data_IF_550437788518
#
_entry.id   IF_550437788518
#
_cell.length_a   1.000
_cell.length_b   1.000
_cell.length_c   1.000
_cell.angle_alpha   90.00
_cell.angle_beta   90.00
_cell.angle_gamma   90.00
#
_symmetry.space_group_name_H-M   'P 1'
#
loop_
_entity.id
_entity.type
_entity.pdbx_description
1 polymer ?
#
# COMPACT_ATOMS: atom_id res chain seq x y z
N UNK A 1 -7.99 4.91 11.35
CA UNK A 1 -8.08 4.82 9.97
C UNK A 1 -8.96 5.79 9.24
N UNK A 2 -8.48 6.14 7.86
CA UNK A 2 -9.39 6.84 7.05
C UNK A 2 -10.40 6.08 6.26
N UNK A 3 -11.71 5.81 7.05
CA UNK A 3 -12.77 5.18 6.46
C UNK A 3 -13.42 6.58 5.80
N UNK A 4 -13.29 5.87 3.83
CA UNK A 4 -14.17 6.48 3.39
C UNK A 4 -15.84 6.02 3.54
N UNK A 5 -16.21 6.62 5.02
CA UNK A 5 -17.51 6.56 4.97
C UNK A 5 -18.42 6.64 4.12
N UNK A 6 -18.89 6.11 2.95
CA UNK A 6 -19.24 6.20 2.07
C UNK A 6 -20.59 5.76 2.26
N UNK A 7 -22.06 6.08 2.21
CA UNK A 7 -23.21 5.43 2.51
C UNK A 7 -23.91 4.85 1.40
N UNK A 8 -23.50 5.37 0.55
CA UNK A 8 -24.02 5.06 -1.10
C UNK A 8 -23.71 3.92 -2.12
N UNK A 9 -24.46 3.68 -3.23
CA UNK A 9 -23.54 2.60 -3.69
C UNK A 9 -22.96 2.72 -4.54
N UNK A 10 -21.54 2.14 -4.77
CA UNK A 10 -20.34 1.86 -5.88
C UNK A 10 -20.84 1.81 -7.21
N UNK A 11 -21.87 1.64 -7.36
CA UNK A 11 -22.37 1.60 -8.86
C UNK A 11 -23.21 3.43 -9.18
N UNK A 12 -23.91 4.15 -7.75
CA UNK A 12 -24.49 5.48 -8.42
C UNK A 12 -22.73 6.01 -8.62
N UNK A 13 -22.15 6.01 -9.84
CA UNK A 13 -21.27 6.99 -10.67
C UNK A 13 -21.30 8.76 -9.95
N UNK A 14 -22.52 8.93 -10.05
CA UNK A 14 -22.58 10.97 -9.75
C UNK A 14 -22.27 11.20 -8.57
N UNK A 15 -23.00 10.04 -7.41
CA UNK A 15 -22.99 10.38 -5.89
C UNK A 15 -21.51 9.94 -5.63
N UNK A 16 -21.20 8.71 -6.08
CA UNK A 16 -19.79 8.86 -5.35
C UNK A 16 -18.42 9.97 -6.31
N UNK A 17 -18.99 10.24 -7.26
CA UNK A 17 -17.53 11.31 -8.02
C UNK A 17 -17.81 12.96 -6.80
N UNK A 18 -19.06 12.66 -6.55
CA UNK A 18 -19.30 13.95 -5.42
C UNK A 18 -18.63 13.81 -4.49
N UNK A 19 -18.60 12.82 -3.51
CA UNK A 19 -17.99 12.37 -2.48
C UNK A 19 -16.27 12.31 -2.85
N UNK A 20 -15.86 11.68 -3.35
CA UNK A 20 -14.77 11.87 -4.06
C UNK A 20 -14.24 13.43 -4.15
N UNK A 21 -14.68 14.21 -4.47
CA UNK A 21 -14.25 15.34 -5.06
C UNK A 21 -14.34 16.05 -3.38
N UNK A 22 -14.91 15.92 -2.59
CA UNK A 22 -15.47 16.51 -1.26
C UNK A 22 -13.99 16.00 -0.57
N UNK A 23 -13.44 14.72 -0.75
CA UNK A 23 -12.59 14.73 -0.11
C UNK A 23 -11.11 14.66 -0.48
N UNK A 24 -11.09 15.26 -1.72
CA UNK A 24 -10.07 16.44 -2.19
C UNK A 24 -9.17 15.97 -3.16
N UNK A 25 -10.13 14.77 -4.32
CA UNK A 25 -9.98 14.78 -5.54
C UNK A 25 -10.07 16.09 -6.74
N UNK A 26 -9.58 16.25 -7.71
CA UNK A 26 -9.95 17.11 -8.57
C UNK A 26 -11.08 16.35 -9.39
N UNK A 27 -11.69 16.94 -9.79
CA UNK A 27 -13.52 16.73 -10.66
C UNK A 27 -13.16 16.01 -11.59
N UNK A 28 -11.88 16.13 -12.52
CA UNK A 28 -11.60 14.54 -13.82
C UNK A 28 -11.21 13.32 -12.76
N UNK A 29 -10.28 13.43 -11.55
CA UNK A 29 -9.98 12.47 -10.93
C UNK A 29 -11.28 11.68 -10.25
N UNK A 30 -11.57 12.23 -9.56
CA UNK A 30 -13.51 12.10 -8.81
C UNK A 30 -14.42 11.20 -10.04
N UNK A 31 -14.11 11.79 -11.37
CA UNK A 31 -15.37 10.88 -12.07
C UNK A 31 -14.23 9.62 -12.52
N UNK A 32 -13.15 9.79 -12.85
CA UNK A 32 -12.52 8.54 -12.86
C UNK A 32 -12.47 7.17 -12.07
N UNK A 33 -12.20 7.79 -11.16
CA UNK A 33 -12.46 6.61 -9.76
C UNK A 33 -13.43 6.46 -9.69
N UNK A 34 -14.99 6.87 -9.50
CA UNK A 34 -16.13 6.41 -9.22
C UNK A 34 -16.39 5.54 -10.58
N UNK A 35 -16.11 5.88 -11.86
CA UNK A 35 -16.21 4.43 -13.07
C UNK A 35 -15.38 3.26 -12.37
N UNK A 36 -13.90 3.81 -11.82
CA UNK A 36 -12.91 2.27 -11.39
C UNK A 36 -13.85 1.79 -10.19
N UNK A 37 -14.36 2.49 -9.71
CA UNK A 37 -14.95 1.54 -8.50
C UNK A 37 -15.93 0.58 -8.79
N UNK A 38 -16.89 1.74 -9.98
CA UNK A 38 -17.70 0.62 -10.30
C UNK A 38 -17.57 -0.33 -11.29
N UNK A 39 -16.52 -0.29 -11.83
CA UNK A 39 -15.85 -1.75 -12.54
C UNK A 39 -15.53 -2.73 -11.30
N UNK A 40 -14.48 -2.31 -10.42
CA UNK A 40 -14.19 -3.17 -9.17
C UNK A 40 -15.23 -3.76 -8.48
N UNK A 41 -16.22 -3.02 -8.39
CA UNK A 41 -18.00 -3.58 -7.80
C UNK A 41 -18.67 -4.79 -8.76
N UNK A 42 -18.43 -4.84 -10.13
CA UNK A 42 -19.20 -5.28 -10.83
C UNK A 42 -18.78 -6.56 -11.24
N UNK A 43 -17.26 -6.73 -11.02
CA UNK A 43 -16.10 -7.63 -11.35
C UNK A 43 -16.58 -8.45 -9.72
N UNK A 44 -16.16 -7.54 -8.44
CA UNK A 44 -16.58 -8.63 -7.47
C UNK A 44 -18.12 -9.23 -7.34
N UNK A 45 -19.09 -8.66 -7.65
CA UNK A 45 -20.38 -9.13 -8.11
C UNK A 45 -20.66 -10.50 -8.64
N UNK A 46 -19.73 -11.14 -9.60
CA UNK A 46 -19.41 -11.53 -10.54
C UNK A 46 -18.41 -13.05 -10.25
N UNK A 47 -17.64 -12.35 -9.09
CA UNK A 47 -16.99 -13.79 -8.32
C UNK A 47 -17.54 -14.63 -7.91
N UNK A 48 -17.77 -15.60 -7.92
CA UNK A 48 -18.14 -17.24 -7.23
C UNK A 48 -17.53 -17.35 -5.74
N UNK A 49 -18.26 -17.23 -5.28
CA UNK A 49 -18.41 -17.29 -3.42
C UNK A 49 -19.07 -15.66 -2.87
N UNK A 50 -19.34 -14.73 -3.56
CA UNK A 50 -19.66 -13.70 -3.24
C UNK A 50 -20.52 -13.93 -1.85
N UNK A 51 -20.21 -13.74 -1.07
CA UNK A 51 -21.64 -14.11 0.24
C UNK A 51 -22.09 -13.22 0.07
N UNK A 52 -23.73 -13.62 -0.48
CA UNK A 52 -24.86 -12.43 0.43
C UNK A 52 -24.93 -12.24 1.55
N UNK A 53 -25.30 -10.77 1.61
CA UNK A 53 -25.47 -10.43 2.62
C UNK A 53 -24.55 -9.05 3.53
N UNK A 54 -23.12 -9.48 2.84
CA UNK A 54 -22.09 -9.22 3.94
C UNK A 54 -21.63 -7.68 3.06
N UNK A 55 -21.80 -6.42 3.80
CA UNK A 55 -21.24 -5.10 3.70
C UNK A 55 -20.19 -4.89 2.19
N UNK A 56 -20.34 -4.26 0.91
CA UNK A 56 -19.31 -4.37 0.78
C UNK A 56 -18.27 -2.88 1.35
N UNK A 57 -16.92 -3.82 1.10
CA UNK A 57 -15.89 -2.20 1.78
C UNK A 57 -15.31 -2.27 0.64
N UNK A 58 -14.93 -0.90 0.63
CA UNK A 58 -14.65 0.53 -0.48
C UNK A 58 -13.20 0.89 0.01
N UNK A 59 -11.56 1.12 -0.81
CA UNK A 59 -10.84 1.82 -0.79
C UNK A 59 -10.17 2.45 -1.68
N UNK A 60 -9.69 3.66 -1.67
CA UNK A 60 -8.92 4.60 -2.45
C UNK A 60 -8.12 4.29 -1.66
N UNK A 61 -6.76 4.06 -2.58
CA UNK A 61 -4.83 4.06 -2.16
C UNK A 61 -4.61 4.83 -3.61
N UNK A 62 -3.81 5.85 -3.33
CA UNK A 62 -3.25 6.31 -4.38
C UNK A 62 -1.84 6.10 -4.26
N UNK A 63 -1.22 6.58 -5.44
CA UNK A 63 0.12 6.76 -5.82
C UNK A 63 0.73 7.64 -5.28
N UNK A 64 1.79 7.85 -5.33
CA UNK A 64 2.80 9.01 -4.83
C UNK A 64 3.80 9.67 -5.68
N UNK A 65 4.05 10.63 -5.59
CA UNK A 65 5.00 11.54 -6.19
C UNK A 65 6.28 11.78 -5.27
N UNK A 66 7.24 11.69 -5.57
CA UNK A 66 8.29 11.79 -4.63
C UNK A 66 9.07 13.64 -5.03
N UNK A 67 9.09 14.35 -4.71
CA UNK A 67 9.83 15.84 -5.10
C UNK A 67 10.85 15.93 -4.69
N UNK A 68 11.57 15.50 -3.54
CA UNK A 68 12.93 15.16 -3.13
C UNK A 68 13.24 14.35 -2.38
N UNK A 69 14.03 13.85 -2.11
CA UNK A 69 14.86 12.83 -0.94
C UNK A 69 15.04 11.26 -1.58
N UNK A 70 15.15 11.16 -2.95
CA UNK A 70 15.56 9.69 -3.96
C UNK A 70 16.49 9.16 -2.48
N UNK A 71 16.25 7.72 -2.43
CA UNK A 71 17.32 6.70 -1.72
C UNK A 71 17.94 7.34 -0.39
N UNK A 72 16.60 8.06 0.54
CA UNK A 72 17.15 8.32 1.34
C UNK A 72 16.35 7.43 3.22
N UNK A 73 15.31 7.40 2.46
CA UNK A 73 14.31 7.15 2.90
C UNK A 73 14.81 5.53 4.04
N UNK A 74 15.48 4.41 3.56
CA UNK A 74 15.73 3.63 4.25
C UNK A 74 17.25 3.43 5.26
N UNK A 75 17.59 4.51 4.77
CA UNK A 75 19.30 5.13 5.22
C UNK A 75 18.86 6.08 6.35
N UNK A 76 17.50 6.50 6.87
CA UNK A 76 16.91 7.24 8.24
C UNK A 76 17.06 8.73 7.53
N UNK A 77 17.54 9.04 6.23
CA UNK A 77 17.17 10.21 6.18
C UNK A 77 15.68 10.94 5.73
N UNK A 78 15.43 12.08 4.77
CA UNK A 78 14.12 13.00 5.05
C UNK A 78 13.93 12.58 3.47
N UNK A 79 12.82 12.76 3.02
CA UNK A 79 11.53 12.99 1.79
C UNK A 79 10.69 14.10 1.31
N UNK A 80 10.56 15.05 0.92
CA UNK A 80 9.27 15.86 0.08
C UNK A 80 8.56 14.64 -0.44
N UNK A 81 7.33 14.31 -0.41
CA UNK A 81 6.45 13.75 -1.01
C UNK A 81 5.01 14.10 -1.23
N UNK A 82 4.34 13.47 -1.72
CA UNK A 82 3.12 14.19 -1.88
C UNK A 82 2.00 12.98 -2.51
N UNK A 83 0.47 12.36 -2.04
CA UNK A 83 -0.33 11.45 -2.98
C UNK A 83 -0.59 12.04 -4.36
N UNK A 84 -0.42 11.24 -5.20
CA UNK A 84 -1.27 11.01 -6.37
C UNK A 84 -2.49 11.18 -6.39
N UNK A 85 -3.30 11.33 -7.88
CA UNK A 85 -4.90 11.65 -7.70
C UNK A 85 -4.94 10.05 -8.61
N UNK A 86 -3.30 9.44 -9.32
CA UNK A 86 -4.23 8.09 -9.93
C UNK A 86 -3.53 6.91 -8.38
N UNK A 87 -4.30 6.19 -8.67
CA UNK A 87 -4.51 4.90 -7.59
C UNK A 87 -5.02 4.16 -7.83
N UNK A 88 -5.51 2.64 -7.07
CA UNK A 88 -6.67 1.66 -6.90
C UNK A 88 -7.72 2.02 -6.01
N UNK A 89 -8.55 1.36 -6.93
CA UNK A 89 -10.17 1.45 -6.37
C UNK A 89 -10.22 -0.21 -6.07
N UNK A 90 -10.69 -0.44 -4.51
CA UNK A 90 -10.54 -1.40 -4.24
C UNK A 90 -12.13 -1.89 -4.14
N UNK A 91 -13.15 -2.98 -3.84
CA UNK A 91 -14.18 -3.47 -3.60
C UNK A 91 -13.55 -4.37 -3.05
N UNK A 92 -14.09 -4.98 -1.94
CA UNK A 92 -14.37 -6.31 -1.36
C UNK A 92 -15.54 -6.85 -0.12
N UNK A 93 -15.11 -8.31 -0.24
CA UNK A 93 -16.37 -8.65 0.86
C UNK A 93 -15.77 -9.46 1.66
N UNK A 94 -15.77 -9.62 2.84
CA UNK A 94 -15.10 -11.09 3.39
C UNK A 94 -15.81 -12.37 3.38
N UNK A 95 -14.86 -12.90 3.14
CA UNK A 95 -15.48 -14.64 3.12
C UNK A 95 -15.55 -15.57 4.45
N UNK A 96 -16.14 -16.45 4.60
CA UNK A 96 -16.29 -17.28 6.00
C UNK A 96 -15.22 -18.14 5.91
N UNK A 97 -14.82 -18.38 5.17
CA UNK A 97 -13.39 -19.34 5.12
C UNK A 97 -12.59 -18.57 5.00
N UNK A 98 -10.92 -18.92 4.82
CA UNK A 98 -9.85 -18.22 4.97
C UNK A 98 -8.85 -18.16 3.32
N UNK A 99 -9.93 -18.51 2.34
CA UNK A 99 -9.69 -18.25 1.02
C UNK A 99 -9.68 -16.62 0.30
N UNK A 100 -8.77 -16.22 -0.10
CA UNK A 100 -8.22 -15.16 -0.46
C UNK A 100 -8.55 -14.79 -2.07
N UNK A 101 -9.80 -14.63 -2.94
CA UNK A 101 -9.50 -14.05 -4.53
C UNK A 101 -9.21 -12.62 -4.29
N UNK A 102 -8.50 -12.43 -5.45
CA UNK A 102 -8.21 -11.37 -5.92
C UNK A 102 -8.42 -10.91 -7.16
N UNK A 103 -8.67 -10.10 -7.59
CA UNK A 103 -9.28 -9.99 -9.06
C UNK A 103 -8.60 -8.47 -9.56
N UNK A 104 -8.20 -8.51 -11.12
CA UNK A 104 -7.70 -7.66 -11.74
C UNK A 104 -9.13 -6.76 -12.71
N UNK A 105 -10.01 -6.12 -11.78
CA UNK A 105 -11.19 -5.84 -12.99
C UNK A 105 -11.23 -5.05 -14.34
N UNK A 106 -9.48 -4.58 -14.74
CA UNK A 106 -9.31 -3.77 -16.09
C UNK A 106 -8.97 -5.26 -16.70
N UNK A 107 -8.35 -5.96 -16.59
CA UNK A 107 -8.00 -7.23 -17.00
C UNK A 107 -8.44 -8.66 -17.46
N UNK A 108 -9.54 -8.81 -16.01
CA UNK A 108 -9.88 -10.19 -15.48
C UNK A 108 -8.88 -11.08 -14.90
N UNK A 109 -8.07 -10.88 -14.88
CA UNK A 109 -6.96 -11.62 -14.40
C UNK A 109 -7.41 -12.12 -12.72
N UNK A 110 -6.92 -12.99 -12.39
CA UNK A 110 -7.59 -13.85 -10.81
C UNK A 110 -6.76 -14.24 -10.10
N UNK A 111 -6.75 -14.06 -8.99
CA UNK A 111 -5.75 -15.24 -8.40
C UNK A 111 -6.22 -15.76 -6.91
N UNK A 112 -5.86 -17.19 -6.56
CA UNK A 112 -7.06 -17.58 -5.57
C UNK A 112 -5.74 -17.81 -4.33
N UNK A 113 -5.89 -18.06 -3.25
CA UNK A 113 -4.77 -18.83 -2.42
C UNK A 113 -5.29 -18.63 -1.04
N UNK A 114 -4.92 -19.10 0.07
CA UNK A 114 -5.16 -18.80 1.42
C UNK A 114 -4.52 -18.46 2.56
N UNK A 115 -5.15 -17.39 3.22
CA UNK A 115 -4.26 -17.05 4.15
C UNK A 115 -3.89 -18.03 5.49
N UNK A 116 -2.68 -18.47 5.46
CA UNK A 116 -1.57 -19.14 6.09
C UNK A 116 -0.64 -18.56 6.30
N UNK A 117 0.23 -18.91 7.68
CA UNK A 117 1.71 -18.70 8.31
C UNK A 117 2.70 -18.94 6.78
N UNK A 118 2.61 -20.28 6.10
CA UNK A 118 3.22 -20.78 5.34
C UNK A 118 2.99 -20.58 3.79
N UNK A 119 2.12 -19.98 3.78
CA UNK A 119 1.78 -19.55 2.43
C UNK A 119 3.34 -19.01 1.48
N UNK A 120 3.77 -19.14 0.59
CA UNK A 120 4.96 -18.76 -0.26
C UNK A 120 4.44 -18.29 -1.70
N UNK A 121 4.96 -16.74 -1.13
CA UNK A 121 4.21 -15.15 -2.97
C UNK A 121 5.47 -15.90 -3.63
N UNK A 122 4.91 -15.49 -4.90
CA UNK A 122 5.33 -16.02 -6.23
C UNK A 122 6.32 -14.68 -6.71
N UNK A 123 7.55 -15.19 -6.51
CA UNK A 123 8.37 -13.62 -7.04
C UNK A 123 8.53 -13.79 -8.61
N UNK A 124 8.32 -12.25 -9.19
CA UNK A 124 8.10 -11.79 -10.36
C UNK A 124 6.46 -11.87 -10.77
N UNK A 125 5.61 -12.20 -9.77
CA UNK A 125 4.02 -12.27 -10.24
C UNK A 125 3.61 -10.99 -9.71
N UNK A 126 2.70 -10.41 -10.22
CA UNK A 126 1.93 -9.49 -9.04
C UNK A 126 1.21 -9.68 -8.10
N UNK A 127 0.53 -11.70 -8.06
CA UNK A 127 0.34 -12.38 -6.90
C UNK A 127 1.37 -11.67 -5.84
N UNK A 128 2.53 -11.56 -5.93
CA UNK A 128 3.69 -11.67 -4.81
C UNK A 128 3.04 -10.52 -3.59
N UNK A 129 2.48 -9.35 -4.23
CA UNK A 129 1.93 -8.64 -3.27
C UNK A 129 1.09 -8.55 -2.29
N UNK A 130 -0.55 -9.52 -3.22
CA UNK A 130 -1.49 -9.64 -1.83
C UNK A 130 -1.34 -11.25 -1.13
N UNK A 131 0.12 -12.00 -1.55
CA UNK A 131 0.17 -12.97 -0.89
C UNK A 131 1.65 -12.83 0.14
N UNK A 132 2.05 -11.48 0.13
CA UNK A 132 3.38 -11.27 0.93
C UNK A 132 2.54 -10.58 2.11
N UNK A 133 1.18 -9.91 2.24
CA UNK A 133 0.17 -9.37 2.47
C UNK A 133 -0.58 -10.20 3.53
N UNK A 134 -0.96 -11.37 2.97
CA UNK A 134 -1.59 -12.22 3.89
C UNK A 134 -1.24 -12.68 4.34
N UNK A 135 0.25 -13.18 4.29
CA UNK A 135 0.96 -13.73 4.57
C UNK A 135 1.72 -13.88 6.19
N UNK A 136 1.95 -12.47 6.22
CA UNK A 136 2.48 -11.21 7.02
C UNK A 136 1.34 -10.92 8.22
N UNK A 137 0.56 -10.81 7.72
CA UNK A 137 -0.66 -10.56 8.84
C UNK A 137 -1.35 -12.22 9.68
N UNK A 138 -1.07 -13.08 8.60
CA UNK A 138 -1.45 -14.53 9.60
C UNK A 138 -0.31 -14.69 10.37
N UNK A 139 0.91 -14.52 10.07
CA UNK A 139 2.46 -14.77 10.61
C UNK A 139 2.22 -13.56 12.57
N UNK A 140 1.77 -12.43 11.85
CA UNK A 140 1.97 -11.22 13.11
C UNK A 140 0.87 -11.15 14.18
N UNK A 141 -0.48 -11.76 13.46
CA UNK A 141 -1.77 -11.84 14.05
C UNK A 141 -2.30 -13.12 14.15
N UNK A 142 -1.90 -14.43 14.67
CA UNK A 142 -2.35 -15.57 14.49
C UNK A 142 -4.10 -15.51 14.77
N UNK A 143 -4.46 -16.12 14.15
CA UNK A 143 -6.15 -16.26 13.76
C UNK A 143 -6.65 -15.15 12.95
N UNK A 144 -6.10 -13.91 12.91
CA UNK A 144 -6.70 -13.25 11.47
C UNK A 144 -6.26 -14.06 9.93
N UNK A 145 -7.14 -14.79 9.77
CA UNK A 145 -6.73 -15.67 8.72
C UNK A 145 -8.38 -15.66 7.61
N UNK A 146 -9.17 -14.78 8.57
CA UNK A 146 -10.67 -15.02 7.30
C UNK A 146 -10.37 -14.17 5.93
N UNK A 147 -10.70 -14.81 5.34
CA UNK A 147 -10.62 -14.89 3.74
C UNK A 147 -11.61 -13.48 3.45
N UNK A 148 -11.45 -13.65 1.53
CA UNK A 148 -11.68 -12.21 0.92
C UNK A 148 -12.10 -12.54 -0.40
N UNK A 149 -13.09 -11.84 -1.12
CA UNK A 149 -13.15 -11.42 -2.41
C UNK A 149 -12.76 -9.96 -2.80
N UNK A 150 -11.68 -9.92 -3.41
CA UNK A 150 -11.45 -8.55 -3.37
C UNK A 150 -11.14 -8.12 -5.16
N UNK A 151 -11.86 -7.23 -5.43
CA UNK A 151 -11.48 -6.47 -6.56
C UNK A 151 -11.17 -5.32 -6.91
N UNK A 152 -9.67 -4.88 -7.38
CA UNK A 152 -9.59 -3.63 -7.99
C UNK A 152 -9.20 -3.15 -8.98
N UNK A 153 -9.36 -1.78 -9.27
CA UNK A 153 -8.94 -1.20 -10.48
C UNK A 153 -8.17 0.34 -10.55
N UNK A 154 -7.18 -0.01 -11.05
CA UNK A 154 -6.26 1.10 -11.21
C UNK A 154 -5.72 1.67 -12.46
N UNK A 155 -5.41 3.64 -11.97
CA UNK A 155 -5.33 3.91 -13.13
C UNK A 155 -3.76 5.24 -13.08
N UNK A 156 -3.01 3.87 -12.32
CA UNK A 156 -1.51 4.77 -12.26
C UNK A 156 -0.83 4.15 -13.36
N UNK A 157 -0.04 4.86 -14.05
CA UNK A 157 0.87 4.63 -15.47
C UNK A 157 1.88 3.57 -15.21
N UNK A 158 1.85 2.33 -15.91
CA UNK A 158 3.02 1.25 -15.77
C UNK A 158 4.19 2.02 -15.65
N UNK A 159 5.12 1.21 -14.83
CA UNK A 159 6.69 2.03 -14.74
C UNK A 159 6.80 3.59 -14.77
N UNK A 160 5.74 3.93 -14.22
CA UNK A 160 6.08 5.43 -14.06
C UNK A 160 6.86 5.94 -12.98
N UNK A 161 7.24 5.25 -11.71
CA UNK A 161 8.15 5.35 -10.91
C UNK A 161 6.91 5.86 -9.70
N UNK A 162 5.70 5.78 -9.62
CA UNK A 162 4.65 6.39 -8.64
C UNK A 162 3.88 5.09 -7.54
N UNK A 163 5.11 4.26 -7.12
CA UNK A 163 4.35 3.25 -6.33
C UNK A 163 3.41 2.80 -6.96
N UNK A 164 2.87 2.02 -7.55
CA UNK A 164 2.17 1.39 -8.16
C UNK A 164 2.35 -0.07 -7.29
N UNK A 165 3.33 -0.86 -6.84
CA UNK A 165 3.51 -1.79 -5.58
C UNK A 165 2.82 -1.64 -4.27
N UNK A 166 3.73 -0.72 -4.27
CA UNK A 166 3.15 -0.03 -2.41
C UNK A 166 1.67 0.16 -2.24
N UNK A 167 1.15 0.72 -3.65
CA UNK A 167 -0.34 1.45 -3.36
C UNK A 167 -0.96 -0.16 -3.12
N UNK A 168 -0.63 -1.14 -4.24
CA UNK A 168 -1.59 -2.58 -4.45
C UNK A 168 -1.38 -2.84 -3.06
N UNK A 169 -0.16 -3.17 -2.21
CA UNK A 169 0.47 -3.74 -0.95
C UNK A 169 -0.51 -3.07 -0.02
N UNK A 170 -0.70 -1.56 0.31
CA UNK A 170 -1.56 -1.30 1.09
C UNK A 170 -2.83 -1.30 1.02
N UNK A 171 -3.01 -1.55 0.13
CA UNK A 171 -4.71 -1.59 -0.11
C UNK A 171 -5.19 -3.01 0.53
N UNK A 172 -4.59 -3.82 -0.40
CA UNK A 172 -4.81 -5.21 0.41
C UNK A 172 -5.11 -5.50 1.96
N UNK A 173 -3.66 -4.67 2.21
CA UNK A 173 -3.75 -4.66 3.85
C UNK A 173 -4.54 -4.33 3.93
N UNK A 174 -4.99 -2.74 3.78
CA UNK A 174 -6.45 -2.08 4.65
C UNK A 174 -7.85 -2.75 4.54
N UNK A 175 -7.73 -3.72 3.13
CA UNK A 175 -8.77 -4.66 3.24
C UNK A 175 -9.24 -5.85 3.98
N UNK A 176 -7.74 -6.68 4.19
CA UNK A 176 -7.67 -7.51 5.18
C UNK A 176 -7.50 -7.08 6.72
N UNK A 177 -7.14 -5.82 7.18
CA UNK A 177 -7.07 -5.59 8.14
C UNK A 177 -8.12 -5.72 8.59
N UNK A 178 -9.20 -4.68 7.70
CA UNK A 178 -10.91 -4.91 7.97
C UNK A 178 -11.81 -6.19 8.04
N UNK A 179 -11.07 -6.90 7.08
CA UNK A 179 -12.14 -8.01 7.69
C UNK A 179 -11.90 -8.86 8.64
N UNK A 180 -10.63 -8.86 9.01
CA UNK A 180 -9.85 -9.58 10.63
C UNK A 180 -10.24 -8.85 11.39
N UNK A 181 -10.83 -7.33 11.09
CA UNK A 181 -10.94 -6.60 12.43
C UNK A 181 -9.77 -6.25 13.20
N UNK A 182 -8.97 -6.07 13.01
CA UNK A 182 -7.31 -5.72 13.00
C UNK A 182 -7.25 -4.82 14.48
N UNK A 183 -8.19 -3.79 13.84
CA UNK A 183 -8.40 -2.39 14.81
C UNK A 183 -8.87 -3.06 16.13
N UNK A 184 -9.59 -4.24 15.97
CA UNK A 184 -10.19 -4.25 17.11
C UNK A 184 -9.47 -5.22 18.21
N UNK A 185 -8.06 -5.62 18.00
CA UNK A 185 -7.25 -6.15 18.66
C UNK A 185 -6.15 -5.55 19.53
N UNK A 186 -6.14 -6.33 20.65
CA UNK A 186 -4.91 -5.64 21.26
C UNK A 186 -3.54 -6.12 21.01
N UNK A 187 -3.30 -7.03 20.03
CA UNK A 187 -2.04 -7.18 19.86
C UNK A 187 -1.83 -6.38 18.70
N UNK A 188 -2.67 -5.90 17.42
CA UNK A 188 -2.52 -5.00 16.62
C UNK A 188 -1.71 -3.52 17.39
N UNK A 189 -2.40 -3.13 18.16
CA UNK A 189 -2.11 -1.63 18.34
C UNK A 189 -0.88 -1.69 19.28
N UNK A 190 -0.80 -2.70 20.27
CA UNK A 190 0.82 -3.36 20.73
C UNK A 190 1.93 -3.37 19.92
N UNK A 191 1.51 -4.09 18.50
CA UNK A 191 2.88 -4.00 17.36
C UNK A 191 3.17 -3.33 16.44
N UNK A 192 1.85 -2.49 15.99
CA UNK A 192 2.09 -1.56 15.44
C UNK A 192 1.99 -0.11 15.52
N UNK A 193 1.46 0.06 16.69
CA UNK A 193 1.06 1.64 16.98
C UNK A 193 -0.52 2.22 16.34
N UNK A 194 -0.62 3.47 17.30
CA UNK A 194 -1.96 3.59 16.76
C UNK A 194 -1.76 4.99 16.09
N UNK A 195 -0.54 5.16 15.45
CA UNK A 195 -1.12 6.18 14.31
C UNK A 195 -0.88 6.05 12.86
N UNK A 196 -0.97 6.23 11.75
CA UNK A 196 -0.69 6.24 10.61
C UNK A 196 0.55 6.23 9.86
N UNK A 197 1.51 6.97 10.82
CA UNK A 197 3.36 6.93 10.23
C UNK A 197 3.78 5.64 10.90
N UNK A 198 3.37 5.40 11.79
CA UNK A 198 3.99 3.51 12.44
C UNK A 198 3.09 2.38 11.56
N UNK A 199 2.11 2.63 11.39
CA UNK A 199 1.37 1.67 9.73
C UNK A 199 2.05 1.90 8.85
N UNK A 200 2.47 3.13 8.04
CA UNK A 200 3.43 2.98 7.05
C UNK A 200 4.84 2.61 7.17
N UNK A 201 5.84 2.53 8.54
CA UNK A 201 6.58 2.28 8.74
C UNK A 201 6.77 0.41 8.92
N UNK A 202 5.19 -0.14 9.25
CA UNK A 202 5.23 -1.19 9.31
C UNK A 202 5.21 -2.13 7.64
N UNK A 203 4.27 -1.54 6.92
CA UNK A 203 3.76 -1.71 5.93
C UNK A 203 5.31 -1.78 4.81
N UNK A 204 6.70 -0.59 5.11
CA UNK A 204 7.40 -0.61 4.26
C UNK A 204 8.17 -2.11 4.63
N UNK A 205 8.10 -2.58 5.84
CA UNK A 205 8.65 -3.39 6.45
C UNK A 205 8.17 -4.57 6.00
N UNK A 206 6.76 -4.75 5.63
CA UNK A 206 6.02 -5.83 5.09
C UNK A 206 6.52 -5.72 3.29
N UNK A 207 6.44 -4.59 2.93
CA UNK A 207 7.01 -5.10 1.24
C UNK A 207 8.58 -5.32 1.51
N UNK A 208 9.44 -4.45 2.63
CA UNK A 208 11.01 -5.50 2.27
C UNK A 208 11.55 -6.18 2.94
N UNK A 209 10.60 -6.92 3.71
CA UNK A 209 10.89 -8.42 4.98
C UNK A 209 11.45 -8.10 6.20
N UNK A 210 11.50 -6.67 6.22
CA UNK A 210 12.58 -6.51 7.36
C UNK A 210 11.52 -6.91 8.55
N UNK A 211 11.89 -6.68 10.00
CA UNK A 211 11.03 -6.99 10.88
C UNK A 211 10.67 -5.20 11.25
N UNK A 212 9.78 -4.94 12.27
CA UNK A 212 8.78 -3.94 12.78
C UNK A 212 8.75 -4.11 14.41
N UNK A 213 9.25 -3.20 15.11
CA UNK A 213 9.27 -3.39 16.70
C UNK A 213 9.68 -4.84 16.97
N UNK A 214 8.73 -5.41 17.61
CA UNK A 214 8.54 -6.70 18.16
C UNK A 214 8.23 -7.89 16.87
N UNK A 215 7.95 -7.29 15.81
CA UNK A 215 7.49 -8.13 14.74
C UNK A 215 8.66 -8.71 13.93
N UNK A 216 8.66 -10.46 13.79
CA UNK A 216 10.13 -10.31 13.21
C UNK A 216 10.19 -10.28 11.72
N UNK A 217 11.01 -10.36 11.21
CA UNK A 217 10.98 -10.80 9.73
C UNK A 217 10.74 -11.55 8.93
N UNK A 218 10.21 -11.40 7.76
CA UNK A 218 9.91 -12.92 6.90
C UNK A 218 9.93 -12.07 5.54
N UNK A 219 9.73 -13.36 4.33
CA UNK A 219 9.48 -12.93 2.60
C UNK A 219 8.48 -11.82 2.79
N UNK A 220 9.87 -10.45 2.49
CA UNK A 220 9.11 -9.08 1.54
C UNK A 220 9.03 -9.75 -0.16
N UNK A 221 8.61 -8.91 -0.68
CA UNK A 221 8.62 -8.59 -1.96
C UNK A 221 9.56 -8.74 -3.09
N UNK A 222 10.72 -8.95 -2.56
CA UNK A 222 12.15 -8.69 -2.74
C UNK A 222 12.70 -7.87 -3.43
N UNK A 223 12.33 -6.56 -2.90
CA UNK A 223 12.79 -5.36 -2.94
C UNK A 223 13.53 -4.67 -1.77
N UNK A 224 14.38 -3.94 -1.45
CA UNK A 224 14.91 -3.64 0.00
C UNK A 224 14.39 -2.22 0.41
N UNK A 225 13.17 -1.61 0.12
CA UNK A 225 13.00 -0.82 0.18
C UNK A 225 13.08 0.11 1.66
N UNK A 226 12.41 1.45 2.11
CA UNK A 226 12.05 1.91 3.32
C UNK A 226 10.55 2.01 2.95
N UNK A 227 10.09 3.30 4.19
CA UNK A 227 8.58 2.94 3.97
C UNK A 227 8.45 4.58 3.37
N UNK A 228 9.11 5.29 2.43
CA UNK A 228 8.82 6.51 1.88
C UNK A 228 7.08 6.42 1.42
N UNK A 229 7.32 5.65 0.32
CA UNK A 229 5.77 5.22 -0.89
C UNK A 229 4.27 5.35 0.48
N UNK A 230 4.92 4.36 1.44
CA UNK A 230 3.88 3.64 1.89
C UNK A 230 3.19 5.32 3.40
N UNK A 231 4.28 6.01 3.36
CA UNK A 231 4.25 7.39 3.96
C UNK A 231 3.67 8.24 3.28
N UNK A 232 3.51 8.51 2.09
CA UNK A 232 2.81 8.97 1.00
C UNK A 232 1.65 8.49 1.01
N UNK A 233 1.69 7.56 1.02
CA UNK A 233 0.18 6.85 0.43
C UNK A 233 -1.00 7.19 1.62
N UNK A 234 -0.35 6.91 3.05
CA UNK A 234 -1.34 6.81 4.38
C UNK A 234 -1.35 8.48 5.01
N UNK A 235 -0.15 9.28 4.52
CA UNK A 235 -0.14 10.56 5.56
C UNK A 235 -0.34 11.71 4.85
N UNK A 236 -0.36 11.92 3.31
CA UNK A 236 0.05 12.94 2.51
C UNK A 236 -1.51 13.49 2.11
N UNK A 237 -2.03 14.64 1.98
CA UNK A 237 -2.79 15.05 2.40
C UNK A 237 -3.29 16.00 1.03
N UNK A 238 -4.66 16.03 0.34
CA UNK A 238 -4.78 17.14 -0.38
C UNK A 238 -4.54 18.59 -0.37
N UNK A 239 -3.45 19.17 -1.43
CA UNK A 239 -3.17 20.45 -1.98
C UNK A 239 -1.65 20.64 -0.85
N UNK A 240 -0.93 19.17 -0.09
CA UNK A 240 0.39 19.70 0.48
C UNK A 240 0.93 18.72 -0.09
N UNK A 241 2.69 19.11 0.07
CA UNK A 241 3.58 18.28 0.01
C UNK A 241 3.88 18.03 1.55
N UNK A 242 4.49 16.56 1.84
CA UNK A 242 4.58 16.40 3.44
C UNK A 242 6.16 16.42 3.44
N UNK A 243 6.63 16.26 4.40
CA UNK A 243 8.42 16.59 4.81
C UNK A 243 8.46 15.46 5.60
N UNK A 244 9.07 14.67 5.37
CA UNK A 244 8.82 13.33 6.72
C UNK A 244 10.56 13.12 6.69
N UNK A 245 11.03 12.45 8.04
CA UNK A 245 12.20 11.81 8.20
C UNK A 245 11.76 9.98 8.60
N UNK A 246 12.51 9.32 8.55
CA UNK A 246 12.47 7.49 8.15
C UNK A 246 13.49 6.92 9.05
N UNK A 247 13.09 5.72 9.83
CA UNK A 247 13.79 4.86 10.35
C UNK A 247 14.54 5.06 12.35
N UNK A 248 12.63 5.88 12.86
CA UNK A 248 11.09 5.59 12.52
C UNK A 248 10.54 7.02 11.51
N UNK A 249 9.40 6.27 11.34
CA UNK A 249 8.49 7.47 10.04
C UNK A 249 8.42 8.34 11.22
N UNK A 250 8.48 9.80 11.06
CA UNK A 250 8.11 10.92 11.40
C UNK A 250 7.47 11.89 10.54
N UNK A 251 6.83 12.92 11.46
CA UNK A 251 6.41 14.18 10.36
C UNK A 251 6.92 15.01 10.78
N UNK A 252 7.45 15.68 9.91
CA UNK A 252 8.08 16.98 10.34
C UNK A 252 7.14 18.44 10.25
N UNK A 253 6.81 18.24 8.53
CA UNK A 253 5.88 19.68 8.25
C UNK A 253 5.01 19.18 7.25
N UNK A 254 4.01 19.57 7.08
CA UNK A 254 3.08 19.89 5.79
C UNK A 254 3.28 21.71 4.69
N UNK A 255 3.51 21.35 3.43
CA UNK A 255 4.17 22.56 3.01
C UNK A 255 2.83 22.79 1.76
N UNK A 256 2.28 23.78 1.85
CA UNK A 256 0.63 24.07 0.71
C UNK A 256 1.43 23.46 -0.33
N UNK A 257 1.05 23.11 -1.23
CA UNK A 257 0.79 23.28 -2.86
C UNK A 257 0.52 24.88 -3.35
N UNK A 258 1.64 25.77 -4.36
CA UNK A 258 1.06 26.91 -4.43
C UNK A 258 -0.06 26.40 -5.75
N UNK A 259 -0.77 27.53 -5.54
CA UNK A 259 -2.34 27.42 -6.14
C UNK A 259 -1.59 27.40 -7.70
N UNK A 260 -0.55 28.36 -7.81
CA UNK A 260 -0.84 28.50 -9.55
C UNK A 260 0.35 27.34 -9.64
N UNK A 261 1.03 26.42 -9.12
CA UNK A 261 1.97 25.24 -9.38
C UNK A 261 0.70 23.90 -9.98
N UNK A 262 1.61 23.24 -10.55
CA UNK A 262 0.85 22.13 -10.82
C UNK A 262 2.19 20.90 -11.20
N UNK A 263 2.29 19.76 -10.56
CA UNK A 263 3.02 18.53 -10.86
C UNK A 263 2.58 17.94 -12.62
N UNK A 264 3.46 18.01 -13.04
CA UNK A 264 3.30 17.47 -14.70
C UNK A 264 4.55 16.32 -14.54
N UNK A 265 3.73 15.01 -14.59
CA UNK A 265 4.46 13.82 -14.33
C UNK A 265 4.73 13.35 -15.91
N UNK A 266 6.14 13.40 -16.06
CA UNK A 266 6.56 12.49 -17.78
C UNK A 266 6.74 10.88 -17.67
N UNK A 267 6.02 10.38 -18.23
CA UNK A 267 6.63 8.93 -18.41
C UNK A 267 7.94 9.04 -19.52
N UNK A 268 8.88 8.27 -18.95
CA UNK A 268 10.47 8.02 -19.70
C UNK A 268 9.85 7.24 -21.18
N UNK A 269 8.69 6.07 -21.09
CA UNK A 269 9.05 4.86 -21.71
C UNK A 269 9.73 3.98 -21.25
N UNK A 270 10.52 4.14 -20.68
CA UNK A 270 11.31 3.16 -20.23
C UNK A 270 11.01 2.06 -19.34
N UNK A 271 10.75 0.61 -19.98
CA UNK A 271 10.24 -0.48 -18.91
C UNK A 271 11.41 -0.68 -17.27
N UNK A 272 11.07 0.02 -16.33
CA UNK A 272 11.73 -0.46 -14.98
C UNK A 272 11.75 -1.54 -14.83
N UNK A 273 12.81 -2.35 -15.30
CA UNK A 273 12.35 -3.98 -14.78
C UNK A 273 12.88 -4.06 -13.44
N UNK A 274 11.52 -4.67 -12.49
CA UNK A 274 12.23 -4.80 -10.89
C UNK A 274 12.40 -6.56 -11.02
N UNK A 275 13.18 -7.58 -12.07
CA UNK A 275 13.62 -8.31 -12.09
C UNK A 275 14.59 -8.51 -12.09
N UNK A 276 15.50 -9.95 -11.69
CA UNK A 276 17.01 -10.26 -12.08
C UNK A 276 18.15 -9.35 -11.77
N UNK A 277 19.41 -9.14 -12.72
CA UNK A 277 20.14 -8.12 -12.20
C UNK A 277 19.72 -6.23 -11.94
N UNK A 278 18.44 -6.00 -12.59
CA UNK A 278 17.79 -4.77 -12.49
C UNK A 278 17.23 -5.02 -11.14
N UNK A 279 16.79 -5.65 -10.18
CA UNK A 279 16.69 -5.79 -9.12
C UNK A 279 17.80 -5.89 -8.09
N UNK A 280 18.34 -6.55 -8.73
CA UNK A 280 19.87 -6.15 -7.96
C UNK A 280 21.05 -5.03 -7.60
N UNK A 281 20.45 -4.73 -8.68
CA UNK A 281 21.09 -3.16 -8.64
C UNK A 281 20.33 -2.21 -7.97
N UNK A 282 18.88 -2.46 -8.27
CA UNK A 282 18.03 -1.63 -7.25
C UNK A 282 18.12 -2.11 -5.49
N UNK A 283 18.28 -3.00 -5.43
CA UNK A 283 18.73 -3.27 -3.60
C UNK A 283 20.18 -2.68 -3.61
N UNK A 284 21.35 -2.72 -3.86
CA UNK A 284 22.34 -2.67 -3.96
C UNK A 284 22.79 -1.64 -2.82
N UNK A 285 21.50 -0.46 -3.19
CA UNK A 285 22.59 0.96 -2.07
C UNK A 285 21.91 0.57 -1.33
N UNK A 286 20.84 -0.11 -0.46
CA UNK A 286 19.99 -0.64 0.38
C UNK A 286 20.77 -1.16 1.57
N UNK A 287 21.15 -2.14 0.79
CA UNK A 287 22.18 -3.50 1.29
C UNK A 287 23.42 -2.94 1.33
N UNK A 288 24.10 -1.81 0.76
CA UNK A 288 25.38 -0.78 1.11
C UNK A 288 25.16 0.33 2.46
N UNK A 289 23.94 0.70 2.52
CA UNK A 289 23.76 1.47 3.90
C UNK A 289 23.72 0.37 4.88
N UNK A 290 22.83 -0.58 4.91
CA UNK A 290 22.84 -1.65 6.31
C UNK A 290 24.56 -2.44 6.37
N UNK A 291 25.26 -2.82 5.39
CA UNK A 291 26.54 -3.16 5.57
C UNK A 291 27.71 -2.39 6.40
N UNK A 292 26.88 -0.87 6.20
CA UNK A 292 27.84 0.20 6.99
C UNK A 292 27.13 0.35 7.90
N UNK A 293 26.19 0.56 8.22
CA UNK A 293 25.33 0.68 9.55
C UNK A 293 26.13 -0.54 10.65
N UNK A 294 26.18 -1.34 10.47
CA UNK A 294 26.68 -3.05 10.93
C UNK A 294 27.99 -2.87 10.89
N UNK A 295 28.69 -2.32 10.32
CA UNK A 295 30.55 -1.88 10.57
C UNK A 295 30.24 -0.65 11.67
N UNK A 296 29.97 0.37 11.56
CA UNK A 296 29.67 1.44 12.46
C UNK A 296 29.77 1.05 13.59
N UNK A 297 28.09 0.25 13.56
CA UNK A 297 27.76 -0.25 15.17
C UNK A 297 28.95 -1.14 15.74
N UNK A 298 30.04 -2.12 14.79
CA UNK A 298 30.64 -2.86 15.12
C UNK A 298 31.88 -1.83 16.00
N UNK A 299 32.44 -0.92 15.20
CA UNK A 299 33.64 0.28 15.67
C UNK A 299 33.51 0.60 16.74
N UNK A 300 32.01 1.32 17.15
CA UNK A 300 31.82 2.20 17.58
C UNK A 300 30.55 1.61 19.10
N UNK A 301 30.10 0.62 18.92
CA UNK A 301 29.43 0.18 20.01
C UNK A 301 28.29 0.97 19.73
N UNK A 302 27.84 1.80 19.19
CA UNK A 302 26.24 2.82 18.94
C UNK A 302 25.28 1.52 18.82
N UNK A 303 24.09 2.00 18.94
CA UNK A 303 22.59 1.05 19.08
C UNK A 303 21.76 1.95 18.10
N UNK A 304 21.57 2.90 17.10
CA UNK A 304 21.21 3.67 16.13
C UNK A 304 20.83 2.24 15.46
N UNK A 305 19.49 2.77 15.15
CA UNK A 305 18.36 1.44 14.38
C UNK A 305 18.39 1.71 12.80
#
# INVERSE_FOLDING_TARGET
MTELLFSGTLSDSDQLSRHLAAAGLSRRASRTKARLFGKAASALAVADGAAPGHPTLAFFVPGRIEVLGKHTDYAGGRSMIAAAEQGFCFAAAPRDDNQIVVIDALTGETIVFRAEPELKPPVGSWANYPMTVARRIARNFPGAVRGADIALAGDIPPAAGMSSSSAMLTGVFLVLAEVNRLSSRDDYWRHIGENKLDLAGYLGAVESGRGFGELAGDLGVGTFGGSEDHTAILCCEAGQIGLFAYCPVEFEKSIPMPKDHLFAVGVSGVKAEKTGAALDQYNAASRLVSELLELWRRETGGDEQ
#
